data_IF_886283132885
#
_entry.id   IF_886283132885
#
_cell.length_a   1.000
_cell.length_b   1.000
_cell.length_c   1.000
_cell.angle_alpha   90.00
_cell.angle_beta   90.00
_cell.angle_gamma   90.00
#
_symmetry.space_group_name_H-M   'P 1'
#
loop_
_entity.id
_entity.type
_entity.pdbx_description
1 polymer ?
#
# COMPACT_ATOMS: atom_id res chain seq x y z
N UNK A 1 -4.71 16.52 23.25
CA UNK A 1 -4.12 17.11 22.22
C UNK A 1 -4.28 16.31 21.15
N UNK A 2 -5.39 15.83 20.13
CA UNK A 2 -5.77 15.23 18.97
C UNK A 2 -4.60 15.24 18.27
N UNK A 3 -3.57 14.07 18.22
CA UNK A 3 -2.73 14.10 17.23
C UNK A 3 -2.92 14.69 15.66
N UNK A 4 -2.37 15.10 15.30
CA UNK A 4 -2.93 16.09 13.44
C UNK A 4 -2.66 14.49 12.78
N UNK A 5 -3.64 14.07 12.39
CA UNK A 5 -3.63 12.92 11.40
C UNK A 5 -2.83 13.10 10.24
N UNK A 6 -1.73 12.47 9.83
CA UNK A 6 -1.18 12.55 8.53
C UNK A 6 -2.07 12.97 7.89
N UNK A 7 -1.26 14.16 6.83
CA UNK A 7 -2.19 14.02 5.53
C UNK A 7 -2.27 12.81 4.77
N UNK A 8 -1.18 12.07 4.73
CA UNK A 8 -1.11 10.75 4.08
C UNK A 8 -1.65 9.44 4.03
N UNK A 9 -1.64 9.68 5.82
CA UNK A 9 -2.53 8.81 5.99
C UNK A 9 -4.32 9.19 5.78
N UNK A 10 -4.74 10.14 5.84
CA UNK A 10 -6.02 10.89 5.62
C UNK A 10 -6.07 10.29 3.77
N UNK A 11 -5.27 10.37 3.23
CA UNK A 11 -4.97 10.29 1.66
C UNK A 11 -5.46 8.61 1.45
N UNK A 12 -4.61 8.22 2.26
CA UNK A 12 -4.41 6.81 1.57
C UNK A 12 -6.58 6.09 2.28
N UNK A 13 -6.32 6.76 3.23
CA UNK A 13 -8.25 6.36 3.73
C UNK A 13 -9.06 6.84 2.56
N UNK A 14 -8.84 8.10 2.04
CA UNK A 14 -9.64 8.48 1.01
C UNK A 14 -9.47 6.93 -0.46
N UNK A 15 -8.50 6.81 -0.70
CA UNK A 15 -8.02 5.63 -1.97
C UNK A 15 -8.62 4.41 -1.40
N UNK A 16 -8.50 3.96 -0.29
CA UNK A 16 -8.98 3.19 0.25
C UNK A 16 -10.42 2.62 0.22
N UNK A 17 -11.40 3.79 0.22
CA UNK A 17 -12.90 3.57 -0.43
C UNK A 17 -13.04 3.20 -1.14
N UNK A 18 -12.29 3.87 -2.52
CA UNK A 18 -12.21 3.43 -3.86
C UNK A 18 -12.15 1.67 -3.98
N UNK A 19 -11.70 1.57 -3.68
CA UNK A 19 -10.89 -0.06 -3.29
C UNK A 19 -12.51 -1.16 -3.09
N UNK A 20 -12.69 -0.36 -1.58
CA UNK A 20 -14.11 -0.74 -1.07
C UNK A 20 -15.50 -0.89 -1.87
N UNK A 21 -15.82 0.67 -2.68
CA UNK A 21 -16.68 0.54 -3.76
C UNK A 21 -16.73 -0.25 -4.48
N UNK A 22 -15.52 -0.89 -5.27
CA UNK A 22 -15.10 -1.62 -6.22
C UNK A 22 -15.84 -2.96 -5.70
N UNK A 23 -15.33 -3.54 -4.50
CA UNK A 23 -15.41 -4.84 -3.73
C UNK A 23 -17.45 -4.30 -3.96
N UNK A 24 -17.73 -3.29 -3.05
CA UNK A 24 -19.23 -3.21 -2.98
C UNK A 24 -19.72 -3.55 -3.90
N UNK A 25 -19.27 -3.04 -5.42
CA UNK A 25 -19.69 -3.12 -6.90
C UNK A 25 -19.96 -4.84 -6.88
N UNK A 26 -18.93 -5.21 -6.46
CA UNK A 26 -18.63 -6.99 -6.61
C UNK A 26 -20.01 -7.65 -6.32
N UNK A 27 -20.46 -7.54 -4.73
CA UNK A 27 -21.34 -7.77 -3.82
C UNK A 27 -22.43 -7.15 -4.63
N UNK A 28 -23.11 -6.45 -5.37
CA UNK A 28 -24.12 -6.58 -5.91
C UNK A 28 -24.41 -7.59 -7.27
N UNK A 29 -23.21 -7.81 -7.78
CA UNK A 29 -23.17 -8.52 -9.03
C UNK A 29 -24.08 -10.10 -8.88
N UNK A 30 -25.02 -10.55 -8.07
CA UNK A 30 -25.84 -11.69 -8.22
C UNK A 30 -24.99 -12.77 -7.86
N UNK A 31 -25.24 -14.17 -7.61
CA UNK A 31 -24.87 -15.51 -7.88
C UNK A 31 -25.19 -16.30 -8.84
N UNK A 32 -24.19 -17.28 -9.35
CA UNK A 32 -23.02 -16.81 -9.74
C UNK A 32 -21.89 -15.62 -10.15
N UNK A 33 -21.10 -15.05 -10.05
CA UNK A 33 -20.35 -14.00 -10.00
C UNK A 33 -20.49 -14.06 -11.90
N UNK A 34 -20.54 -12.99 -12.47
CA UNK A 34 -20.29 -12.83 -13.70
C UNK A 34 -18.78 -12.43 -14.33
N UNK A 35 -18.58 -12.96 -15.39
CA UNK A 35 -17.06 -12.81 -15.61
C UNK A 35 -16.46 -11.14 -15.34
N UNK A 36 -17.50 -10.30 -16.13
CA UNK A 36 -17.33 -9.02 -15.45
C UNK A 36 -16.71 -8.54 -14.03
N UNK A 37 -17.08 -9.42 -13.18
CA UNK A 37 -16.84 -9.26 -11.68
C UNK A 37 -15.03 -9.60 -11.33
N UNK A 38 -14.66 -10.10 -12.18
CA UNK A 38 -12.88 -10.27 -12.30
C UNK A 38 -12.61 -9.02 -12.48
N UNK A 39 -13.10 -8.06 -13.29
CA UNK A 39 -12.28 -6.22 -13.24
C UNK A 39 -12.73 -6.22 -11.91
N UNK A 40 -13.97 -5.95 -11.83
CA UNK A 40 -14.03 -5.35 -10.09
C UNK A 40 -12.54 -5.35 -9.06
N UNK A 41 -12.70 -6.82 -9.18
CA UNK A 41 -11.74 -7.38 -8.12
C UNK A 41 -10.43 -7.07 -8.62
N UNK A 42 -10.18 -7.32 -9.38
CA UNK A 42 -8.55 -6.90 -10.00
C UNK A 42 -8.43 -4.95 -9.52
N UNK A 43 -9.28 -4.59 -10.39
CA UNK A 43 -9.32 -3.26 -10.39
C UNK A 43 -9.05 -2.76 -8.63
N UNK A 44 -9.82 -2.96 -7.80
CA UNK A 44 -10.09 -3.00 -6.32
C UNK A 44 -8.54 -3.20 -5.77
N UNK A 45 -8.02 -4.20 -6.20
CA UNK A 45 -6.41 -4.66 -5.52
C UNK A 45 -5.43 -3.62 -6.20
N UNK A 46 -5.48 -3.38 -7.39
CA UNK A 46 -4.82 -2.37 -8.01
C UNK A 46 -4.81 -1.53 -7.04
N UNK A 47 -5.95 -0.55 -6.55
CA UNK A 47 -6.27 0.94 -6.15
C UNK A 47 -5.78 0.44 -4.66
N UNK A 48 -6.05 -0.40 -4.20
CA UNK A 48 -5.89 -0.33 -2.89
C UNK A 48 -4.39 -0.33 -2.41
N UNK A 49 -3.58 -1.31 -3.23
CA UNK A 49 -1.85 -1.38 -3.44
C UNK A 49 -1.38 -0.09 -3.91
N UNK A 50 -2.18 0.82 -4.93
CA UNK A 50 -1.62 1.98 -4.98
C UNK A 50 -1.92 3.15 -4.20
N UNK A 51 -2.72 2.74 -3.12
CA UNK A 51 -2.89 3.76 -2.11
C UNK A 51 -1.56 3.44 -0.91
N UNK A 52 -1.11 2.12 -0.90
CA UNK A 52 0.02 1.65 -0.24
C UNK A 52 1.11 2.26 -0.82
N UNK A 53 1.23 2.70 -1.74
CA UNK A 53 2.53 2.84 -2.48
C UNK A 53 2.67 4.13 -2.09
N UNK A 54 1.41 5.38 -2.62
CA UNK A 54 0.98 6.76 -2.05
C UNK A 54 1.46 6.88 -0.70
N UNK A 55 0.97 5.99 0.19
CA UNK A 55 1.05 6.56 1.35
C UNK A 55 2.69 6.28 2.24
N UNK A 56 2.95 5.22 1.31
CA UNK A 56 4.46 5.05 1.95
C UNK A 56 5.34 6.63 1.07
N UNK A 57 5.58 6.93 -0.12
CA UNK A 57 5.85 7.77 -0.43
C UNK A 57 5.62 9.28 0.61
N UNK A 58 4.42 9.65 0.45
CA UNK A 58 3.81 10.59 1.18
C UNK A 58 4.47 10.79 2.41
N UNK A 59 4.12 9.87 3.02
CA UNK A 59 4.81 9.83 4.47
C UNK A 59 6.19 9.57 4.75
N UNK A 60 7.34 9.14 4.25
CA UNK A 60 8.52 9.39 4.63
C UNK A 60 8.88 10.73 4.31
N UNK A 61 8.04 11.36 3.00
CA UNK A 61 8.29 12.51 2.94
C UNK A 61 7.76 13.88 4.16
N UNK A 62 7.08 13.25 4.59
CA UNK A 62 6.18 14.20 6.32
C UNK A 62 7.34 13.97 6.97
N UNK A 63 7.45 13.09 7.44
CA UNK A 63 8.36 12.25 8.58
C UNK A 63 9.34 12.96 8.48
N UNK A 64 10.29 13.03 7.54
CA UNK A 64 11.56 13.74 7.12
C UNK A 64 11.34 15.36 6.97
N UNK A 65 10.18 16.17 6.65
CA UNK A 65 9.75 17.45 6.95
C UNK A 65 9.57 17.91 8.11
N UNK A 66 8.96 17.08 9.25
CA UNK A 66 8.55 17.21 10.54
C UNK A 66 10.08 16.99 11.02
N UNK A 67 11.40 16.71 10.87
CA UNK A 67 12.66 17.06 11.18
C UNK A 67 13.34 17.75 10.86
N UNK A 68 13.41 18.43 9.82
CA UNK A 68 14.16 19.40 9.42
C UNK A 68 13.40 20.88 10.01
N UNK A 69 14.43 21.89 10.06
CA UNK A 69 13.94 23.56 10.75
C UNK A 69 13.76 23.98 9.71
N UNK A 70 13.20 24.50 9.70
CA UNK A 70 12.19 26.08 8.99
C UNK A 70 13.25 26.65 8.11
N UNK A 71 14.88 27.18 8.38
CA UNK A 71 15.73 27.65 7.80
C UNK A 71 16.44 26.03 7.08
N UNK A 72 16.45 25.42 6.50
CA UNK A 72 16.94 24.62 6.16
C UNK A 72 18.52 24.62 5.92
N UNK A 73 19.29 23.74 6.36
CA UNK A 73 20.56 24.14 5.96
C UNK A 73 20.84 23.45 4.44
N UNK A 74 22.19 23.59 3.80
CA UNK A 74 22.07 22.94 2.54
C UNK A 74 22.22 21.41 2.56
N UNK A 75 22.85 20.40 3.63
CA UNK A 75 22.66 19.30 3.56
C UNK A 75 21.12 19.33 3.87
N UNK A 76 20.11 19.50 4.53
CA UNK A 76 18.37 19.13 4.41
C UNK A 76 17.59 19.35 3.52
N UNK A 77 18.01 20.75 2.52
CA UNK A 77 17.65 20.57 1.01
C UNK A 77 18.02 19.58 0.50
N UNK A 78 19.56 19.16 0.41
CA UNK A 78 20.38 17.89 -0.52
C UNK A 78 19.37 16.73 -0.09
N UNK A 79 19.22 15.97 0.75
CA UNK A 79 18.90 14.88 1.49
C UNK A 79 17.20 15.34 1.13
N UNK A 80 16.80 16.27 0.92
CA UNK A 80 15.02 16.64 0.19
C UNK A 80 15.11 16.01 -1.00
N UNK A 81 15.97 16.87 -1.71
CA UNK A 81 15.96 16.58 -3.27
C UNK A 81 16.21 15.51 -3.76
N UNK A 82 17.36 14.62 -3.33
CA UNK A 82 18.12 13.29 -2.65
C UNK A 82 16.73 12.53 -2.79
N UNK A 83 15.83 12.55 -1.74
CA UNK A 83 14.30 11.50 -1.31
C UNK A 83 13.57 11.36 -2.95
N UNK A 84 12.87 13.14 -3.00
CA UNK A 84 12.65 13.18 -4.30
C UNK A 84 12.85 12.16 -5.54
N UNK A 85 14.12 12.35 -6.08
CA UNK A 85 14.48 11.96 -7.10
C UNK A 85 14.39 10.23 -6.65
N UNK A 86 14.83 9.72 -5.73
CA UNK A 86 14.40 8.06 -5.35
C UNK A 86 12.82 8.23 -5.49
N UNK A 87 11.96 8.72 -5.16
CA UNK A 87 10.79 8.68 -5.32
C UNK A 87 10.29 8.17 -6.36
N UNK A 88 10.68 9.49 -7.03
CA UNK A 88 9.91 9.11 -8.84
C UNK A 88 10.55 7.49 -9.36
N UNK A 89 11.48 6.94 -8.70
CA UNK A 89 11.72 5.65 -8.82
C UNK A 89 11.31 4.78 -8.15
N UNK A 90 10.47 5.00 -6.78
CA UNK A 90 9.95 3.86 -6.32
C UNK A 90 9.07 3.60 -6.58
N UNK A 91 8.67 2.49 -7.11
CA UNK A 91 7.09 1.67 -7.37
C UNK A 91 7.47 0.06 -6.81
N UNK A 92 5.97 -0.13 -6.43
CA UNK A 92 5.80 -1.48 -5.84
C UNK A 92 7.12 -1.76 -4.35
N UNK A 93 6.26 -0.92 -3.59
CA UNK A 93 6.72 -0.82 -2.28
C UNK A 93 6.37 -2.08 -1.52
N UNK A 94 7.46 -3.17 -1.24
CA UNK A 94 7.46 -4.50 -0.75
C UNK A 94 8.58 -4.24 0.87
N UNK A 95 8.15 -4.87 1.77
CA UNK A 95 8.33 -4.99 3.11
C UNK A 95 10.02 -4.44 3.03
N UNK A 96 11.08 -4.55 2.01
CA UNK A 96 12.18 -4.61 2.13
C UNK A 96 12.38 -3.19 1.61
N UNK A 97 11.36 -2.97 0.26
CA UNK A 97 12.17 -1.20 0.07
C UNK A 97 11.37 -0.39 0.73
N UNK A 98 10.16 -0.41 1.60
CA UNK A 98 9.58 0.75 2.40
C UNK A 98 10.52 0.46 3.79
N UNK A 99 11.31 -0.81 4.22
CA UNK A 99 12.03 -0.58 5.65
C UNK A 99 13.29 -0.30 4.98
N UNK A 100 13.98 -0.47 3.95
CA UNK A 100 14.76 0.86 3.52
C UNK A 100 14.90 1.87 3.30
N UNK A 101 14.12 2.55 2.87
CA UNK A 101 13.49 3.96 2.56
C UNK A 101 13.12 4.87 4.57
N UNK A 102 12.54 3.77 4.69
CA UNK A 102 12.62 4.62 6.28
C UNK A 102 13.63 4.75 7.06
N UNK A 103 14.50 3.74 6.85
CA UNK A 103 16.26 3.80 7.69
C UNK A 103 17.01 4.58 7.00
N UNK A 104 16.79 4.92 5.72
CA UNK A 104 18.36 5.73 5.10
C UNK A 104 17.73 6.90 5.19
N UNK A 105 16.33 7.64 5.50
CA UNK A 105 15.68 9.02 5.61
C UNK A 105 15.86 9.65 7.05
N UNK A 106 15.24 8.20 7.70
CA UNK A 106 14.85 8.72 9.38
C UNK A 106 15.62 7.97 10.60
N UNK A 107 16.40 6.82 10.11
CA UNK A 107 17.02 5.99 10.67
C UNK A 107 16.06 4.98 11.53
N UNK A 108 14.61 4.73 10.88
CA UNK A 108 14.14 3.85 11.81
C UNK A 108 13.63 2.76 10.47
N UNK A 109 13.37 1.72 11.43
CA UNK A 109 12.90 0.50 10.56
C UNK A 109 11.51 0.25 11.22
N UNK A 110 10.62 0.91 10.29
CA UNK A 110 9.04 1.07 10.68
C UNK A 110 8.76 -0.62 10.67
N UNK A 111 9.01 -1.35 10.10
CA UNK A 111 8.63 -2.61 9.22
C UNK A 111 8.55 -3.47 10.85
N UNK A 112 9.12 -3.39 11.72
CA UNK A 112 9.68 -3.87 13.78
C UNK A 112 8.27 -3.60 14.20
N UNK A 113 7.56 -3.07 14.14
CA UNK A 113 5.89 -2.06 14.39
C UNK A 113 5.21 -3.25 13.69
N UNK A 114 5.29 -4.02 12.88
CA UNK A 114 4.49 -4.44 11.90
C UNK A 114 3.96 -5.41 12.42
N UNK A 115 3.10 -5.69 13.51
CA UNK A 115 2.31 -6.81 14.40
C UNK A 115 1.20 -5.82 14.89
N UNK A 116 0.09 -7.54 15.28
CA UNK A 116 -1.30 -6.70 15.72
C UNK A 116 -2.05 -8.22 15.63
N UNK A 117 -2.77 -8.33 16.19
CA UNK A 117 -3.61 -9.44 16.85
C UNK A 117 -3.55 -10.51 15.59
N UNK A 118 -2.95 -11.78 15.79
CA UNK A 118 -2.80 -13.15 14.74
C UNK A 118 -1.85 -12.87 13.74
N UNK A 119 -1.09 -11.35 13.68
CA UNK A 119 0.04 -11.48 12.73
C UNK A 119 1.25 -10.81 13.31
N UNK A 120 2.06 -11.56 12.85
CA UNK A 120 3.67 -10.83 13.88
C UNK A 120 4.55 -10.47 12.49
N UNK A 121 5.59 -9.74 13.05
CA UNK A 121 6.01 -8.53 11.85
C UNK A 121 6.77 -9.86 10.66
N UNK A 122 7.07 -10.92 10.64
CA UNK A 122 7.90 -11.78 9.55
C UNK A 122 6.03 -12.25 8.28
N UNK A 123 5.20 -12.64 9.45
CA UNK A 123 3.99 -12.79 8.81
C UNK A 123 3.31 -11.52 7.69
N UNK A 124 3.58 -10.17 8.95
CA UNK A 124 3.39 -9.18 7.48
C UNK A 124 4.06 -8.85 7.08
N UNK A 125 5.24 -8.77 6.78
CA UNK A 125 6.60 -8.31 5.78
C UNK A 125 5.71 -9.90 4.52
N UNK A 126 6.13 -10.66 4.85
CA UNK A 126 5.55 -11.84 3.48
C UNK A 126 4.13 -11.93 3.08
N UNK A 127 3.21 -11.45 4.21
CA UNK A 127 1.94 -11.24 3.28
C UNK A 127 1.88 -9.70 2.02
N UNK A 128 2.59 -8.62 3.05
CA UNK A 128 2.66 -7.23 1.43
C UNK A 128 3.53 -8.05 0.66
N UNK A 129 4.42 -8.49 0.76
CA UNK A 129 5.36 -8.96 -0.42
C UNK A 129 4.50 -9.96 -1.63
N UNK A 130 4.22 -10.82 -1.06
CA UNK A 130 2.55 -11.16 -1.92
C UNK A 130 1.82 -10.93 -2.76
N UNK A 131 1.27 -9.44 -1.65
CA UNK A 131 0.11 -8.82 -2.37
C UNK A 131 0.91 -7.87 -3.59
N UNK A 132 1.96 -7.17 -3.31
CA UNK A 132 3.01 -6.73 -4.08
C UNK A 132 2.89 -7.08 -5.36
N UNK A 133 3.49 -9.22 -5.28
CA UNK A 133 3.47 -9.53 -6.53
C UNK A 133 2.16 -9.80 -7.47
N UNK A 134 0.98 -9.93 -6.40
CA UNK A 134 -0.27 -10.44 -7.02
C UNK A 134 -0.72 -9.57 -7.46
N UNK A 135 -0.22 -7.80 -7.42
CA UNK A 135 -0.77 -6.89 -8.31
C UNK A 135 -0.14 -6.76 -9.40
N UNK A 136 1.01 -7.05 -9.61
CA UNK A 136 1.56 -7.09 -10.76
C UNK A 136 1.29 -8.23 -11.58
N UNK A 137 0.65 -9.69 -11.29
CA UNK A 137 0.47 -10.22 -12.02
C UNK A 137 -0.75 -9.91 -12.62
N UNK A 138 -1.70 -9.41 -11.50
CA UNK A 138 -3.07 -9.30 -11.80
C UNK A 138 -3.07 -7.74 -13.18
N UNK A 139 -2.13 -6.50 -12.99
CA UNK A 139 -1.76 -5.89 -14.41
C UNK A 139 -1.38 -6.90 -15.65
N UNK A 140 -0.08 -7.60 -15.34
CA UNK A 140 0.37 -7.93 -16.93
C UNK A 140 -0.65 -9.28 -17.33
N UNK A 141 -1.20 -9.82 -16.49
CA UNK A 141 -1.78 -10.89 -17.00
C UNK A 141 -3.32 -11.27 -17.59
N UNK A 142 -3.33 -9.54 -18.07
CA UNK A 142 -5.04 -9.23 -18.59
C UNK A 142 -5.06 -9.53 -20.18
N UNK A 143 -4.05 -10.27 -20.83
CA UNK A 143 -4.01 -10.83 -22.02
C UNK A 143 -5.05 -11.80 -22.09
N UNK A 144 -6.49 -12.05 -23.25
CA UNK A 144 -7.44 -12.82 -23.13
C UNK A 144 -6.54 -14.22 -23.24
N UNK A 145 -7.26 -15.02 -22.37
CA UNK A 145 -7.06 -16.25 -22.48
C UNK A 145 -7.08 -16.97 -24.54
N UNK A 146 -6.37 -17.32 -24.85
CA UNK A 146 -6.66 -17.65 -26.27
C UNK A 146 -7.31 -18.69 -26.25
N UNK A 147 -8.55 -19.29 -26.55
CA UNK A 147 -9.20 -20.22 -26.95
C UNK A 147 -10.23 -20.72 -25.75
N UNK A 148 -11.07 -19.61 -25.96
CA UNK A 148 -12.76 -19.93 -25.83
C UNK A 148 -13.19 -20.87 -24.07
N UNK A 149 -11.87 -20.63 -22.80
CA UNK A 149 -12.39 -20.87 -21.63
C UNK A 149 -12.46 -20.06 -20.95
N UNK A 150 -12.52 -19.86 -20.09
CA UNK A 150 -12.69 -18.78 -19.07
C UNK A 150 -11.93 -18.41 -17.64
N UNK A 151 -10.87 -17.38 -18.49
CA UNK A 151 -9.27 -17.88 -17.50
C UNK A 151 -10.29 -17.51 -15.95
N UNK A 152 -9.45 -18.47 -14.97
CA UNK A 152 -9.44 -18.76 -13.73
C UNK A 152 -9.19 -16.78 -12.96
N UNK A 153 -10.42 -16.63 -11.85
CA UNK A 153 -10.37 -15.55 -11.33
C UNK A 153 -8.83 -15.64 -10.49
N UNK A 154 -8.13 -14.45 -10.95
CA UNK A 154 -7.15 -14.74 -9.91
C UNK A 154 -7.00 -13.58 -8.67
N UNK A 155 -8.14 -13.17 -8.56
CA UNK A 155 -8.43 -12.58 -6.99
C UNK A 155 -9.88 -12.96 -6.66
N UNK A 156 -9.79 -13.47 -5.48
CA UNK A 156 -10.97 -13.91 -4.97
C UNK A 156 -11.56 -12.70 -4.05
N UNK A 157 -12.99 -13.05 -4.41
CA UNK A 157 -13.59 -11.41 -3.42
C UNK A 157 -12.85 -11.48 -1.75
N UNK A 158 -12.79 -12.62 -1.41
CA UNK A 158 -12.43 -12.91 0.18
C UNK A 158 -10.60 -12.09 -0.19
N UNK A 159 -9.85 -12.76 -1.41
CA UNK A 159 -8.62 -12.59 -1.58
C UNK A 159 -8.74 -10.24 -1.02
N UNK A 160 -9.60 -10.25 -1.64
CA UNK A 160 -9.41 -8.45 -2.27
C UNK A 160 -10.32 -7.83 -0.72
N UNK A 161 -10.94 -8.11 -0.27
CA UNK A 161 -11.79 -7.98 1.29
C UNK A 161 -10.55 -8.18 2.47
N UNK A 162 -9.70 -9.16 2.32
CA UNK A 162 -8.53 -9.49 3.31
C UNK A 162 -7.31 -8.96 2.94
N UNK A 163 -6.99 -8.23 1.86
CA UNK A 163 -5.81 -7.23 1.28
C UNK A 163 -6.09 -5.84 1.99
N UNK A 164 -7.24 -5.23 1.66
CA UNK A 164 -7.70 -4.29 2.25
C UNK A 164 -7.75 -3.87 3.69
N UNK A 165 -8.31 -5.05 4.69
CA UNK A 165 -8.11 -4.93 5.84
C UNK A 165 -7.08 -4.98 6.29
N UNK A 166 -5.74 -5.77 5.81
CA UNK A 166 -4.26 -6.45 5.92
C UNK A 166 -3.73 -4.63 5.80
N UNK A 167 -4.03 -4.06 4.69
CA UNK A 167 -3.48 -2.58 3.96
C UNK A 167 -3.74 -1.59 5.56
N UNK A 168 -5.00 -1.41 5.71
CA UNK A 168 -5.68 -0.51 6.66
C UNK A 168 -4.29 -0.89 8.22
N UNK A 169 -4.48 -1.74 8.79
CA UNK A 169 -4.07 -2.75 9.50
C UNK A 169 -2.44 -2.33 9.51
N UNK A 170 -1.95 -2.44 8.49
CA UNK A 170 -0.14 -2.60 8.28
C UNK A 170 0.24 -0.73 8.28
N UNK A 171 -1.01 0.34 7.98
CA UNK A 171 -0.74 1.64 8.00
C UNK A 171 -0.76 1.91 9.41
N UNK A 172 -1.76 1.85 10.76
CA UNK A 172 -1.80 2.24 11.58
C UNK A 172 -0.40 1.58 12.46
N UNK A 173 -0.23 -0.01 11.76
CA UNK A 173 1.25 -0.43 12.85
C UNK A 173 2.66 0.12 12.00
N UNK A 174 2.70 1.24 11.03
CA UNK A 174 3.73 1.63 10.69
C UNK A 174 3.48 3.09 11.07
N UNK A 175 2.34 3.61 11.53
CA UNK A 175 2.60 4.99 12.18
C UNK A 175 2.78 4.63 13.35
N UNK A 176 2.72 3.54 14.08
CA UNK A 176 3.10 3.26 15.31
C UNK A 176 4.58 3.00 15.59
N UNK A 177 5.42 2.53 14.19
CA UNK A 177 6.66 2.60 13.99
C UNK A 177 7.57 3.95 13.99
N UNK A 178 6.79 5.05 13.18
CA UNK A 178 7.15 6.71 13.53
C UNK A 178 7.27 7.02 14.84
N UNK A 179 6.07 7.01 15.70
CA UNK A 179 5.77 7.72 16.78
C UNK A 179 6.81 6.86 17.92
N UNK A 180 7.53 6.34 18.25
CA UNK A 180 8.69 5.71 18.93
C UNK A 180 10.31 6.47 18.70
#
# INVERSE_FOLDING_TARGET
>A
MSDPSSTAKSTLDSSIKDAEELLAHCNSLGHPLPQKAEVFKRAGLVVALTAWETYVEDRVVEAVRERVSEEMSHAERFMLATLDDELKRFHNPTSEKTRKLFTDYLHIDVTTAWWWSGIGVSAARKKLDTLVKKRGDAVHRSKAASGGASAPHLVSKEDLEKAIRFLKELVAATERGLAR
#
